data_IF_841203596375
#
_entry.id   IF_841203596375
#
_cell.length_a   1.000
_cell.length_b   1.000
_cell.length_c   1.000
_cell.angle_alpha   90.00
_cell.angle_beta   90.00
_cell.angle_gamma   90.00
#
_symmetry.space_group_name_H-M   'P 1'
#
loop_
_entity.id
_entity.type
_entity.pdbx_description
1 polymer ?
#
# COMPACT_ATOMS: atom_id res chain seq x y z
N UNK A 1 -43.36 54.30 -50.71
CA UNK A 1 -43.38 52.97 -49.57
C UNK A 1 -43.35 53.29 -48.15
N UNK A 2 -43.80 52.27 -47.37
CA UNK A 2 -44.79 52.35 -46.03
C UNK A 2 -43.96 53.36 -45.02
N UNK A 3 -45.11 53.57 -44.35
CA UNK A 3 -44.92 54.46 -42.47
C UNK A 3 -45.43 52.87 -41.87
N UNK A 4 -44.58 52.82 -41.01
CA UNK A 4 -44.90 52.74 -39.32
C UNK A 4 -44.17 52.52 -38.47
N UNK A 5 -44.36 53.24 -37.38
CA UNK A 5 -45.13 52.75 -36.19
C UNK A 5 -44.43 52.02 -35.12
N UNK A 6 -44.31 52.86 -34.00
CA UNK A 6 -43.91 52.09 -32.77
C UNK A 6 -45.04 51.89 -32.30
N UNK A 7 -45.21 50.61 -31.30
CA UNK A 7 -46.35 49.62 -30.72
C UNK A 7 -45.68 49.64 -29.58
N UNK A 8 -46.47 49.58 -28.14
CA UNK A 8 -45.82 49.95 -26.90
C UNK A 8 -46.15 48.52 -26.15
N UNK A 9 -44.67 48.22 -25.39
CA UNK A 9 -44.40 47.17 -24.44
C UNK A 9 -44.97 47.30 -22.89
N UNK A 10 -46.18 47.25 -22.65
CA UNK A 10 -46.64 46.47 -21.67
C UNK A 10 -45.87 46.54 -20.10
N UNK A 11 -46.07 47.63 -19.32
CA UNK A 11 -45.13 47.18 -17.78
C UNK A 11 -45.07 45.80 -17.03
N UNK A 12 -45.87 44.58 -17.29
CA UNK A 12 -45.87 43.39 -16.62
C UNK A 12 -44.50 42.13 -17.34
N UNK A 13 -44.21 42.83 -18.54
CA UNK A 13 -42.67 42.13 -18.67
C UNK A 13 -41.49 41.95 -17.86
N UNK A 14 -41.43 40.87 -17.41
CA UNK A 14 -40.52 40.64 -16.69
C UNK A 14 -39.06 40.45 -17.19
N UNK A 15 -38.23 41.61 -17.00
CA UNK A 15 -36.99 41.44 -17.01
C UNK A 15 -35.80 40.38 -17.03
N UNK A 16 -35.53 39.70 -18.27
CA UNK A 16 -34.58 38.63 -17.88
C UNK A 16 -33.29 39.28 -17.35
N UNK A 17 -32.95 38.35 -15.97
CA UNK A 17 -32.18 38.89 -15.22
C UNK A 17 -30.04 38.21 -15.69
N UNK A 18 -30.27 37.63 -16.67
CA UNK A 18 -29.28 36.74 -17.01
C UNK A 18 -28.05 37.62 -17.37
N UNK A 19 -28.45 38.87 -17.68
CA UNK A 19 -27.68 40.33 -18.68
C UNK A 19 -26.85 40.88 -17.48
N UNK A 20 -26.94 40.88 -16.37
CA UNK A 20 -26.62 41.84 -15.47
C UNK A 20 -24.93 41.34 -15.46
N UNK A 21 -23.83 42.17 -15.50
CA UNK A 21 -22.63 42.48 -14.96
C UNK A 21 -22.12 42.02 -13.93
N UNK A 22 -22.00 40.79 -13.16
CA UNK A 22 -21.65 40.77 -11.95
C UNK A 22 -20.15 41.25 -11.67
N UNK A 23 -20.06 42.33 -11.12
CA UNK A 23 -18.52 42.84 -10.49
C UNK A 23 -18.47 42.44 -9.09
N UNK A 24 -17.51 42.17 -8.34
CA UNK A 24 -16.64 41.21 -7.19
C UNK A 24 -16.55 41.92 -5.80
N UNK A 25 -16.57 40.97 -5.39
CA UNK A 25 -16.47 40.94 -3.79
C UNK A 25 -17.51 40.19 -3.13
N UNK A 26 -17.35 39.20 -2.49
CA UNK A 26 -18.18 38.47 -0.74
C UNK A 26 -19.65 38.04 -1.08
N UNK A 27 -19.22 36.84 -1.49
CA UNK A 27 -20.45 36.06 -1.12
C UNK A 27 -19.85 34.20 -0.92
N UNK A 28 -19.94 34.03 0.57
CA UNK A 28 -20.19 32.73 1.47
C UNK A 28 -20.56 31.55 0.48
N UNK A 29 -19.93 30.72 -0.10
CA UNK A 29 -20.66 29.70 -0.58
C UNK A 29 -21.41 28.53 0.77
N UNK A 30 -22.54 29.13 0.73
CA UNK A 30 -23.44 28.09 1.74
C UNK A 30 -23.73 26.59 0.64
N UNK A 31 -22.35 26.10 0.94
CA UNK A 31 -22.58 24.80 -0.69
C UNK A 31 -23.87 23.77 0.19
N UNK A 32 -24.90 23.31 -0.22
CA UNK A 32 -26.05 22.23 -0.06
C UNK A 32 -25.55 21.03 0.39
N UNK A 33 -25.62 20.64 1.22
CA UNK A 33 -25.13 19.35 1.48
C UNK A 33 -25.79 18.43 0.87
N UNK A 34 -25.54 18.04 -0.61
CA UNK A 34 -26.12 16.73 -1.24
C UNK A 34 -25.49 15.64 -0.59
N UNK A 35 -25.82 14.77 -0.73
CA UNK A 35 -24.97 13.41 -0.23
C UNK A 35 -23.78 12.98 -0.94
N UNK A 36 -22.95 13.71 -0.97
CA UNK A 36 -21.28 12.97 -1.23
C UNK A 36 -21.32 11.96 -0.76
N UNK A 37 -21.64 10.81 -1.63
CA UNK A 37 -20.94 9.24 -0.95
C UNK A 37 -19.24 9.72 -1.33
N UNK A 38 -18.45 9.91 -0.38
CA UNK A 38 -17.14 10.16 -0.47
C UNK A 38 -15.87 9.97 -2.19
N UNK A 39 -15.79 10.61 -2.65
CA UNK A 39 -14.72 10.19 -3.87
C UNK A 39 -13.84 9.28 -3.53
N UNK A 40 -13.35 8.45 -3.73
CA UNK A 40 -12.02 8.07 -3.84
C UNK A 40 -11.19 8.35 -3.86
N UNK A 41 -10.34 8.79 -2.54
CA UNK A 41 -9.15 9.36 -2.91
C UNK A 41 -8.27 8.70 -2.28
N UNK A 42 -7.21 8.43 -3.01
CA UNK A 42 -5.62 7.34 -2.71
C UNK A 42 -5.05 8.43 -2.45
N UNK A 43 -3.75 7.77 -1.70
CA UNK A 43 -2.83 8.16 -1.42
C UNK A 43 -1.45 9.23 -1.82
N UNK A 44 -1.55 9.37 -3.46
CA UNK A 44 -1.54 9.52 -4.43
C UNK A 44 -2.17 11.17 -4.64
N UNK A 45 -3.13 11.33 -4.03
CA UNK A 45 -4.04 12.68 -4.35
C UNK A 45 -3.48 13.51 -2.37
N UNK A 46 -3.57 12.69 -1.41
CA UNK A 46 -3.60 13.27 0.08
C UNK A 46 -2.93 12.56 0.63
N UNK A 47 -1.75 12.50 0.87
CA UNK A 47 -0.96 11.34 1.86
C UNK A 47 -1.63 11.51 3.36
N UNK A 48 -2.21 12.46 3.74
CA UNK A 48 -2.88 12.54 5.19
C UNK A 48 -3.68 12.30 5.53
N UNK A 49 -4.71 12.41 4.04
CA UNK A 49 -6.53 12.33 4.02
C UNK A 49 -7.03 11.52 2.95
N UNK A 50 -6.85 10.24 2.94
CA UNK A 50 -6.81 9.19 1.91
C UNK A 50 -7.78 8.36 2.54
N UNK A 51 -8.92 7.79 1.66
CA UNK A 51 -10.12 6.76 2.08
C UNK A 51 -10.12 5.70 1.26
N UNK A 52 -8.99 5.56 0.52
CA UNK A 52 -8.82 3.86 -0.17
C UNK A 52 -7.26 4.01 -0.12
N UNK A 53 -7.27 2.41 0.01
CA UNK A 53 -5.65 1.20 -0.21
C UNK A 53 -5.48 0.33 -1.31
N UNK A 54 -4.64 0.32 -1.48
CA UNK A 54 -4.37 -1.21 -2.55
C UNK A 54 -4.41 -2.61 -2.16
N UNK A 55 -5.40 -3.13 -1.73
CA UNK A 55 -5.42 -4.58 -1.42
C UNK A 55 -4.20 -5.49 -1.56
N UNK A 56 -3.63 -6.46 -0.86
CA UNK A 56 -2.79 -7.21 -1.52
C UNK A 56 -3.97 -8.71 -1.46
N UNK A 57 -3.39 -9.74 -2.49
CA UNK A 57 -4.58 -10.97 -2.86
C UNK A 57 -4.63 -11.55 -1.42
N UNK A 58 -2.94 -11.87 -0.57
CA UNK A 58 -3.47 -12.47 0.19
C UNK A 58 -2.72 -11.37 1.70
N UNK A 59 -3.03 -12.03 2.92
CA UNK A 59 -2.32 -11.07 4.21
C UNK A 59 -1.09 -11.40 4.53
N UNK A 60 0.14 -10.91 5.00
CA UNK A 60 1.37 -11.23 5.22
C UNK A 60 1.97 -10.79 6.10
N UNK A 61 2.53 -11.52 6.76
CA UNK A 61 3.28 -11.64 8.02
C UNK A 61 4.95 -11.48 8.31
N UNK A 62 5.40 -10.35 8.86
CA UNK A 62 7.08 -10.10 8.63
C UNK A 62 7.39 -10.55 10.05
N UNK A 63 8.37 -11.20 10.01
CA UNK A 63 8.91 -12.47 11.31
C UNK A 63 10.27 -11.78 11.44
N UNK A 64 10.82 -11.67 12.45
CA UNK A 64 12.42 -11.65 12.52
C UNK A 64 13.37 -12.73 13.48
N UNK A 65 13.96 -13.18 13.12
CA UNK A 65 15.07 -14.38 13.73
C UNK A 65 15.93 -13.28 14.40
N UNK A 66 15.93 -13.17 15.94
CA UNK A 66 17.20 -12.11 16.47
C UNK A 66 18.55 -13.25 16.29
N UNK A 67 19.84 -12.64 16.66
CA UNK A 67 20.81 -12.99 16.49
C UNK A 67 20.82 -13.86 17.95
N UNK A 68 21.69 -15.32 17.83
CA UNK A 68 21.22 -15.44 19.21
C UNK A 68 22.41 -15.10 20.05
N UNK A 69 22.13 -14.76 21.58
CA UNK A 69 22.64 -14.18 23.00
C UNK A 69 23.88 -15.02 23.11
N UNK A 70 24.33 -16.12 22.56
CA UNK A 70 25.51 -17.32 22.94
C UNK A 70 25.26 -17.84 24.36
N UNK A 71 23.86 -17.35 25.29
CA UNK A 71 23.15 -18.55 26.43
C UNK A 71 22.24 -19.51 26.46
N UNK A 72 22.93 -20.02 25.10
CA UNK A 72 21.91 -21.29 25.20
C UNK A 72 20.66 -20.95 24.46
N UNK A 73 20.28 -19.99 23.79
CA UNK A 73 19.03 -20.00 23.55
C UNK A 73 18.09 -20.62 22.11
N UNK A 74 16.87 -21.60 22.67
CA UNK A 74 16.38 -22.18 21.54
C UNK A 74 15.88 -21.31 20.58
N UNK A 75 16.09 -21.87 19.33
CA UNK A 75 15.84 -21.14 17.87
C UNK A 75 14.23 -20.57 18.01
N UNK A 76 13.37 -21.58 18.46
CA UNK A 76 11.92 -21.22 18.52
C UNK A 76 11.59 -19.56 19.06
N UNK A 77 12.63 -19.47 20.02
CA UNK A 77 12.41 -18.19 21.37
C UNK A 77 13.66 -16.97 20.61
N UNK A 78 14.22 -17.10 19.52
CA UNK A 78 14.75 -15.74 18.65
C UNK A 78 13.73 -15.37 17.62
N UNK A 79 12.75 -16.72 16.78
CA UNK A 79 12.07 -15.77 15.81
C UNK A 79 10.85 -15.36 16.64
N UNK A 80 10.32 -13.80 16.01
CA UNK A 80 9.44 -13.13 16.41
C UNK A 80 8.81 -12.66 15.20
N UNK A 81 7.14 -12.75 15.39
CA UNK A 81 6.24 -11.89 14.89
C UNK A 81 6.55 -10.15 15.08
N UNK A 82 6.70 -9.43 13.39
CA UNK A 82 6.83 -8.45 13.96
C UNK A 82 5.39 -7.75 13.91
N UNK A 83 4.81 -8.11 12.39
CA UNK A 83 3.57 -7.10 11.83
C UNK A 83 2.83 -8.21 10.98
N UNK A 84 1.48 -8.25 10.73
CA UNK A 84 1.09 -8.53 9.82
C UNK A 84 0.00 -7.46 8.88
N UNK A 85 0.00 -7.73 8.09
CA UNK A 85 -0.74 -6.13 6.95
C UNK A 85 -1.14 -7.04 5.97
N UNK A 86 -2.02 -6.02 4.98
CA UNK A 86 -2.57 -6.65 3.71
C UNK A 86 -3.10 -5.74 3.13
N UNK A 87 -2.62 -4.66 2.68
CA UNK A 87 -2.28 -3.51 1.67
C UNK A 87 -0.57 -3.05 1.65
N UNK A 88 -1.09 -2.35 0.18
CA UNK A 88 0.54 -1.62 -0.39
C UNK A 88 0.64 -0.74 0.33
N UNK A 89 0.04 0.39 0.64
CA UNK A 89 0.31 1.02 1.86
C UNK A 89 0.92 0.83 3.08
N UNK A 90 0.41 -0.32 3.94
CA UNK A 90 1.02 -0.97 5.23
C UNK A 90 2.22 -1.58 4.88
N UNK A 91 1.92 -2.27 4.05
CA UNK A 91 3.87 -3.07 3.16
C UNK A 91 4.66 -1.77 3.51
N UNK A 92 4.47 -0.64 3.18
CA UNK A 92 5.64 0.51 2.73
C UNK A 92 5.88 1.22 4.32
N UNK A 93 4.61 1.50 4.47
CA UNK A 93 4.26 1.94 6.00
C UNK A 93 5.76 1.06 7.45
N UNK A 94 5.37 -0.46 7.22
CA UNK A 94 6.63 -1.31 7.70
C UNK A 94 8.19 -1.37 7.36
N UNK A 95 8.48 -0.87 5.96
CA UNK A 95 9.40 -1.54 5.03
C UNK A 95 10.21 -0.07 5.66
N UNK A 96 9.77 0.84 5.21
CA UNK A 96 10.39 2.45 6.00
C UNK A 96 10.55 2.68 7.41
N UNK A 97 10.44 1.88 8.40
CA UNK A 97 10.06 1.84 9.44
C UNK A 97 11.14 0.69 10.56
N UNK A 98 11.47 -0.64 9.41
CA UNK A 98 12.74 -1.44 9.83
C UNK A 98 13.90 -1.14 9.37
N UNK A 99 15.11 -1.74 10.41
CA UNK A 99 16.48 -1.78 9.78
C UNK A 99 16.41 -2.77 8.50
N UNK A 100 17.14 -1.87 7.51
CA UNK A 100 17.48 -2.63 5.87
C UNK A 100 19.11 -3.81 6.44
N UNK A 101 18.24 -4.78 5.43
CA UNK A 101 19.32 -5.53 5.06
C UNK A 101 20.80 -5.43 5.46
N UNK A 102 21.23 -4.85 4.67
CA UNK A 102 22.84 -4.22 5.03
C UNK A 102 23.04 -4.10 6.69
N UNK A 103 22.22 -3.66 7.26
CA UNK A 103 22.39 -3.06 8.82
C UNK A 103 21.68 -4.04 9.72
N UNK A 104 22.08 -5.57 9.42
CA UNK A 104 21.37 -6.60 10.13
C UNK A 104 22.30 -6.83 10.58
N UNK A 105 22.50 -7.68 12.12
CA UNK A 105 23.17 -7.95 12.93
C UNK A 105 23.92 -9.83 12.24
N UNK A 106 25.10 -10.34 12.46
CA UNK A 106 25.22 -11.63 11.45
C UNK A 106 24.26 -12.66 12.28
N UNK A 107 23.86 -13.83 11.59
CA UNK A 107 22.68 -14.10 11.92
C UNK A 107 21.61 -13.95 12.72
N UNK A 108 20.68 -12.99 11.83
CA UNK A 108 19.47 -12.49 11.93
C UNK A 108 19.46 -12.69 10.40
N UNK A 109 17.68 -12.66 10.46
CA UNK A 109 16.80 -13.67 9.09
C UNK A 109 15.40 -12.61 9.50
N UNK A 110 15.23 -11.93 8.33
CA UNK A 110 13.98 -11.70 7.95
C UNK A 110 12.74 -12.64 6.76
N UNK A 111 12.14 -12.57 7.49
CA UNK A 111 10.95 -13.74 6.63
C UNK A 111 9.71 -13.08 6.41
N UNK A 112 9.36 -12.93 5.36
CA UNK A 112 7.80 -12.47 4.69
C UNK A 112 7.08 -13.86 4.37
N UNK A 113 6.16 -14.13 4.49
CA UNK A 113 5.03 -15.44 5.21
C UNK A 113 3.69 -14.94 4.72
N UNK A 114 2.88 -16.07 4.37
CA UNK A 114 1.69 -15.68 4.00
C UNK A 114 1.05 -16.08 5.54
N UNK A 115 -0.19 -14.79 5.85
CA UNK A 115 -0.51 -14.94 7.24
C UNK A 115 -1.19 -16.43 7.86
N UNK A 116 -1.18 -16.94 8.89
CA UNK A 116 -1.37 -17.93 9.40
C UNK A 116 -0.22 -19.24 8.91
N UNK A 117 0.59 -18.78 8.29
CA UNK A 117 1.62 -20.04 7.83
C UNK A 117 3.13 -19.29 8.85
N UNK A 118 3.95 -20.07 9.93
CA UNK A 118 4.86 -19.80 10.58
C UNK A 118 5.98 -20.44 9.20
N UNK A 119 7.34 -19.47 9.67
CA UNK A 119 8.61 -19.77 9.07
C UNK A 119 9.22 -20.59 9.66
N UNK A 120 8.80 -22.28 9.51
CA UNK A 120 9.45 -23.23 10.22
C UNK A 120 9.26 -24.18 9.41
N UNK A 121 10.13 -25.51 9.22
CA UNK A 121 9.55 -25.96 8.82
C UNK A 121 8.80 -27.21 9.37
N UNK A 122 8.12 -27.16 10.33
CA UNK A 122 7.66 -28.05 11.57
C UNK A 122 5.91 -27.54 11.00
N UNK A 123 5.64 -26.41 10.27
CA UNK A 123 4.22 -25.54 10.14
C UNK A 123 3.71 -26.93 8.82
N UNK A 124 2.75 -27.12 9.21
CA UNK A 124 1.86 -27.94 8.84
C UNK A 124 1.62 -27.58 7.24
N UNK A 125 2.28 -26.40 6.49
CA UNK A 125 1.72 -25.93 5.25
C UNK A 125 3.23 -25.96 4.47
N UNK A 126 4.18 -25.72 5.45
CA UNK A 126 6.28 -26.31 5.13
C UNK A 126 6.68 -27.69 4.91
N UNK A 127 6.43 -28.64 5.65
CA UNK A 127 6.44 -29.79 6.04
C UNK A 127 6.80 -30.64 5.19
N UNK A 128 5.95 -30.18 4.20
CA UNK A 128 6.21 -31.24 3.08
C UNK A 128 6.52 -30.60 1.77
N UNK A 129 7.14 -29.32 1.61
CA UNK A 129 7.31 -28.81 0.47
C UNK A 129 9.07 -28.07 0.31
N UNK A 130 9.73 -27.54 0.02
CA UNK A 130 10.74 -26.74 -0.13
C UNK A 130 11.24 -25.96 -0.01
N UNK A 131 12.54 -25.26 -0.85
CA UNK A 131 12.95 -23.90 -0.89
C UNK A 131 14.02 -23.87 -1.72
N UNK A 132 13.59 -22.77 -2.51
CA UNK A 132 14.26 -22.20 -3.56
C UNK A 132 15.26 -21.12 -3.41
N UNK A 133 17.13 -21.18 -2.74
CA UNK A 133 17.78 -20.47 -2.17
C UNK A 133 18.92 -20.24 -3.51
N UNK A 134 19.60 -19.08 -2.69
CA UNK A 134 20.56 -18.69 -3.42
C UNK A 134 21.71 -17.68 -2.83
N UNK A 135 22.58 -18.24 -2.85
CA UNK A 135 23.58 -17.80 -2.52
C UNK A 135 24.96 -16.89 -2.85
N UNK A 136 25.16 -15.94 -2.76
CA UNK A 136 26.04 -15.13 -2.84
C UNK A 136 27.39 -15.30 -2.77
N UNK A 137 28.36 -15.26 -3.28
CA UNK A 137 29.62 -15.81 -3.25
C UNK A 137 30.32 -14.67 -2.50
N UNK A 138 30.23 -13.35 -2.46
CA UNK A 138 31.04 -12.69 -2.62
C UNK A 138 29.97 -10.98 -1.43
N UNK A 139 30.33 -10.92 -0.66
CA UNK A 139 29.32 -10.18 0.05
C UNK A 139 29.67 -8.42 -0.26
N UNK A 140 30.55 -8.22 -0.61
CA UNK A 140 31.17 -6.36 -0.39
C UNK A 140 30.68 -5.64 -1.92
N UNK A 141 29.95 -6.59 -2.89
CA UNK A 141 29.12 -5.22 -3.71
C UNK A 141 27.65 -5.76 -4.64
N UNK A 142 26.70 -6.39 -2.95
CA UNK A 142 25.80 -6.88 -3.51
C UNK A 142 24.72 -5.40 -2.93
N UNK A 143 23.75 -5.22 -3.63
CA UNK A 143 22.82 -3.95 -3.31
C UNK A 143 21.46 -5.28 -2.65
N UNK A 144 21.98 -5.44 -1.32
CA UNK A 144 21.42 -6.69 -1.09
C UNK A 144 19.85 -6.00 -0.31
N UNK A 145 19.89 -5.18 0.14
CA UNK A 145 18.69 -3.86 0.41
C UNK A 145 17.43 -4.12 -0.83
N UNK A 146 18.21 -3.33 -2.13
CA UNK A 146 17.34 -3.22 -3.11
C UNK A 146 16.91 -4.94 -3.72
N UNK A 147 17.62 -5.74 -3.27
CA UNK A 147 17.07 -7.33 -4.15
C UNK A 147 16.38 -7.90 -2.70
N UNK A 148 16.43 -7.51 -1.53
CA UNK A 148 15.45 -8.27 -0.53
C UNK A 148 14.07 -7.23 -0.47
N UNK A 149 14.39 -5.85 -1.11
CA UNK A 149 12.84 -5.45 -1.50
C UNK A 149 12.26 -5.53 -2.44
N UNK A 150 12.84 -6.14 -4.09
CA UNK A 150 12.52 -6.50 -5.08
C UNK A 150 11.54 -8.07 -4.99
N UNK A 151 12.49 -9.00 -4.17
CA UNK A 151 11.59 -10.18 -3.67
C UNK A 151 10.53 -9.85 -2.56
N UNK A 152 10.46 -9.46 -1.69
CA UNK A 152 9.63 -8.73 -1.12
C UNK A 152 8.34 -8.60 -1.76
N UNK A 153 8.69 -7.43 -2.75
CA UNK A 153 7.25 -6.80 -3.58
C UNK A 153 7.02 -7.78 -5.02
N UNK A 154 7.57 -8.59 -5.30
CA UNK A 154 7.29 -10.02 -6.20
C UNK A 154 6.44 -10.98 -5.41
N UNK A 155 6.77 -11.38 -4.12
CA UNK A 155 5.97 -12.18 -3.57
C UNK A 155 4.34 -11.40 -3.33
N UNK A 156 4.47 -10.25 -2.83
CA UNK A 156 2.98 -9.43 -1.95
C UNK A 156 2.05 -8.91 -3.18
N UNK A 157 2.98 -8.60 -4.45
CA UNK A 157 2.37 -8.69 -6.23
C UNK A 157 1.91 -10.06 -6.51
N UNK A 158 2.51 -11.08 -6.13
CA UNK A 158 1.80 -12.48 -6.69
C UNK A 158 2.46 -12.48 -8.41
N UNK A 159 3.71 -11.95 -8.22
CA UNK A 159 4.77 -12.55 -9.42
C UNK A 159 5.68 -13.71 -9.81
N UNK A 160 5.58 -14.58 -8.55
CA UNK A 160 6.83 -15.30 -8.38
C UNK A 160 6.52 -16.77 -8.84
N UNK A 161 4.89 -16.88 -9.14
CA UNK A 161 4.29 -18.20 -10.09
C UNK A 161 3.15 -18.13 -10.43
N UNK A 162 2.67 -18.44 -11.09
CA UNK A 162 1.53 -18.82 -11.86
C UNK A 162 0.10 -18.38 -11.19
N UNK A 163 -1.20 -18.04 -11.73
CA UNK A 163 -2.46 -17.72 -11.43
C UNK A 163 -2.42 -19.27 -11.32
N UNK A 164 -3.22 -19.63 -9.91
CA UNK A 164 -3.46 -20.95 -9.21
C UNK A 164 -2.42 -21.97 -8.52
N UNK A 165 -1.33 -21.61 -8.90
CA UNK A 165 -0.19 -22.56 -8.42
C UNK A 165 -0.14 -22.94 -6.93
N UNK A 166 -0.33 -21.60 -6.05
CA UNK A 166 -0.55 -21.93 -4.45
C UNK A 166 0.83 -22.17 -3.81
N UNK A 167 1.63 -22.05 -4.67
CA UNK A 167 3.25 -23.26 -4.01
C UNK A 167 4.07 -22.17 -2.94
N UNK A 168 4.21 -20.72 -3.42
CA UNK A 168 4.73 -19.69 -2.66
C UNK A 168 4.44 -19.58 -1.56
N UNK A 169 4.93 -20.06 -0.05
CA UNK A 169 4.28 -19.86 1.20
C UNK A 169 4.93 -18.14 1.77
N UNK A 170 6.10 -18.63 1.31
CA UNK A 170 6.85 -17.06 1.83
C UNK A 170 7.94 -17.25 1.46
N UNK A 171 9.09 -15.30 1.60
CA UNK A 171 10.64 -15.25 1.05
C UNK A 171 11.12 -14.99 2.61
N UNK A 172 12.40 -15.61 1.86
CA UNK A 172 13.41 -15.21 3.44
C UNK A 172 14.98 -14.60 3.28
N UNK A 173 15.18 -13.87 3.74
CA UNK A 173 16.97 -13.25 3.69
C UNK A 173 17.53 -14.03 4.84
N UNK A 174 19.12 -14.20 4.81
CA UNK A 174 20.10 -14.90 5.78
C UNK A 174 21.58 -13.69 5.95
#
# INVERSE_FOLDING_TARGET
>A
MATTVQTPTNPDQQVDLSTIPISPEGAEKSETKENDAEKPVTVFHDKENFNVKHPLQNKWTLWFTKPPSGKGDNWNDLLKEVITFNSVEEFWGVYNNIAPVSELALKSDYHLFKAGVRPEWEDAQNKHGGKWSYQFKEKRSIPIDDLWLHVMLAAIGETLEGEDDGEVMGVVVN
#
